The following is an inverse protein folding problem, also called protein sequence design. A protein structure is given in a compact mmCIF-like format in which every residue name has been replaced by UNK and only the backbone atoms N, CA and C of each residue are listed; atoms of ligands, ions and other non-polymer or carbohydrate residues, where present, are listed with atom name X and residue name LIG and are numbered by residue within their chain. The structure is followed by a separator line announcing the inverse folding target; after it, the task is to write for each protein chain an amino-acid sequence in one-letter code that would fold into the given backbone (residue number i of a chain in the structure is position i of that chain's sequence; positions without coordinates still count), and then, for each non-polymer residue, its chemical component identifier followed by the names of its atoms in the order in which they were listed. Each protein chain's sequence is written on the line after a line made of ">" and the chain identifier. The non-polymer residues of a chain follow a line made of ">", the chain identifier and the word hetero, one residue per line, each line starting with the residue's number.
data_IF_183647623534
#
_entry.id   IF_183647623534
#
_cell.length_a   1.000
_cell.length_b   1.000
_cell.length_c   1.000
_cell.angle_alpha   90.00
_cell.angle_beta   90.00
_cell.angle_gamma   90.00
#
_symmetry.space_group_name_H-M   'P 1'
#
loop_
_entity.id
_entity.type
_entity.pdbx_description
1 polymer ?
#
# COMPACT_ATOMS: atom_id res chain seq x y z
N UNK A 1 -7.88 4.90 14.56
CA UNK A 1 -7.87 6.04 13.54
C UNK A 1 -7.01 6.13 12.46
N UNK A 2 -6.75 6.11 10.96
CA UNK A 2 -5.75 6.80 10.61
C UNK A 2 -5.14 8.29 11.35
N UNK A 3 -4.39 9.06 11.14
CA UNK A 3 -4.20 10.01 12.05
C UNK A 3 -4.41 11.31 11.04
N UNK A 4 -4.42 11.00 9.49
CA UNK A 4 -4.96 11.59 8.96
C UNK A 4 -6.83 11.89 8.59
N UNK A 5 -7.45 11.03 9.31
CA UNK A 5 -8.89 11.40 8.93
C UNK A 5 -9.58 10.39 8.04
N UNK A 6 -8.37 9.53 7.24
CA UNK A 6 -9.27 9.04 6.30
C UNK A 6 -9.79 8.06 6.36
N UNK A 7 -10.97 7.64 7.53
CA UNK A 7 -11.58 6.70 8.37
C UNK A 7 -10.24 5.46 9.06
N UNK A 8 -11.30 4.33 9.32
CA UNK A 8 -10.74 3.09 9.89
C UNK A 8 -11.06 1.86 8.75
N UNK A 9 -9.55 1.41 8.29
CA UNK A 9 -9.94 0.48 7.06
C UNK A 9 -10.20 -0.72 8.75
N UNK A 10 -10.94 -1.73 7.31
CA UNK A 10 -11.24 -3.50 8.19
C UNK A 10 -10.33 -4.36 7.92
N UNK A 11 -9.21 -4.50 6.78
CA UNK A 11 -8.64 -4.83 6.80
C UNK A 11 -6.84 -4.24 5.90
N UNK A 12 -6.22 -5.03 5.62
CA UNK A 12 -4.87 -4.33 4.93
C UNK A 12 -5.12 -3.63 3.22
N UNK A 13 -6.18 -4.61 2.89
CA UNK A 13 -6.29 -4.11 1.21
C UNK A 13 -7.07 -2.75 1.48
N UNK A 14 -8.01 -2.58 2.36
CA UNK A 14 -8.82 -1.17 2.76
C UNK A 14 -8.00 -0.09 3.15
N UNK A 15 -6.70 -0.21 3.38
CA UNK A 15 -5.54 0.77 3.80
C UNK A 15 -5.11 1.36 2.58
N UNK A 16 -5.38 1.08 1.87
CA UNK A 16 -4.85 1.26 -0.24
C UNK A 16 -6.01 2.04 -0.13
N UNK A 17 -7.18 1.94 -0.35
CA UNK A 17 -8.51 2.13 -1.20
C UNK A 17 -8.91 3.46 -0.11
N UNK A 18 -8.32 3.70 1.40
CA UNK A 18 -8.80 5.21 1.72
C UNK A 18 -7.96 6.27 1.30
N UNK A 19 -6.14 5.43 1.21
CA UNK A 19 -5.79 6.38 0.56
C UNK A 19 -5.66 6.83 -0.61
N UNK A 20 -6.38 5.75 -1.56
CA UNK A 20 -6.67 6.54 -2.42
C UNK A 20 -7.77 7.49 -2.76
N UNK A 21 -8.63 7.48 -1.83
CA UNK A 21 -9.89 8.27 -1.70
C UNK A 21 -9.45 9.74 -0.80
N UNK A 22 -8.68 9.55 -0.01
CA UNK A 22 -7.70 10.81 0.38
C UNK A 22 -6.62 11.03 -0.48
N UNK A 23 -6.70 10.87 -2.02
CA UNK A 23 -5.79 11.84 -2.99
C UNK A 23 -3.93 11.16 -2.64
N UNK A 24 -3.93 10.52 -2.33
CA UNK A 24 -2.38 10.12 -1.57
C UNK A 24 -1.86 9.48 -2.37
N UNK A 25 -2.78 8.46 -3.16
CA UNK A 25 -2.43 7.20 -4.06
C UNK A 25 -3.09 7.35 -5.47
N UNK A 26 -2.77 7.39 -6.28
CA UNK A 26 -3.10 6.98 -7.88
C UNK A 26 -3.98 5.71 -7.79
N UNK A 27 -5.34 5.41 -8.90
CA UNK A 27 -5.46 3.79 -8.81
C UNK A 27 -4.65 3.08 -9.42
N UNK A 28 -4.08 3.09 -10.12
CA UNK A 28 -2.87 2.26 -10.44
C UNK A 28 -2.13 1.32 -9.55
N UNK A 29 -1.35 2.21 -8.53
CA UNK A 29 -0.44 1.84 -7.11
C UNK A 29 -1.31 1.59 -6.29
N UNK A 30 -2.94 2.10 -6.47
CA UNK A 30 -3.68 1.26 -5.59
C UNK A 30 -4.03 0.03 -5.42
N UNK A 31 -4.16 -0.08 -6.68
CA UNK A 31 -4.76 -1.62 -7.62
C UNK A 31 -3.50 -2.68 -7.63
N UNK A 32 -1.58 -1.93 -7.67
CA UNK A 32 -0.90 -3.13 -7.47
C UNK A 32 -1.05 -3.66 -5.89
N UNK A 33 -0.75 -2.09 -4.95
CA UNK A 33 -0.83 -2.27 -3.45
C UNK A 33 -1.69 -3.42 -2.89
N UNK A 34 -3.09 -3.72 -3.10
CA UNK A 34 -4.51 -4.28 -2.69
C UNK A 34 -3.78 -5.70 -3.08
N UNK A 35 -3.06 -5.62 -4.16
CA UNK A 35 -2.63 -7.27 -4.81
C UNK A 35 -1.48 -8.04 -3.67
N UNK A 36 -0.86 -7.13 -3.15
CA UNK A 36 0.69 -7.51 -2.53
C UNK A 36 -0.02 -7.62 -0.89
N UNK A 37 -0.96 -6.58 -0.56
CA UNK A 37 -1.82 -7.03 0.73
C UNK A 37 -2.49 -8.15 0.59
N UNK A 38 -2.92 -8.60 -0.54
CA UNK A 38 -4.04 -10.24 -0.57
C UNK A 38 -2.51 -11.31 -0.58
N UNK A 39 -1.73 -10.87 -1.62
CA UNK A 39 -0.26 -11.60 -1.50
C UNK A 39 0.02 -12.13 0.20
N UNK A 40 -0.01 -10.94 0.72
CA UNK A 40 0.37 -11.07 2.41
C UNK A 40 -0.34 -12.32 3.11
N UNK A 41 -1.48 -12.13 3.11
CA UNK A 41 -2.60 -12.74 3.66
C UNK A 41 -2.36 -14.33 3.09
N UNK A 42 -2.10 -14.47 1.72
CA UNK A 42 -1.76 -16.08 1.35
C UNK A 42 -0.46 -16.67 2.31
N UNK A 43 0.35 -15.56 1.86
CA UNK A 43 1.52 -16.09 2.76
C UNK A 43 1.30 -16.52 4.08
N UNK A 44 0.41 -16.26 5.28
CA UNK A 44 0.43 -16.64 6.32
C UNK A 44 -0.69 -17.61 6.48
N UNK A 45 -2.09 -17.49 5.44
CA UNK A 45 -3.04 -18.57 5.87
C UNK A 45 -2.66 -19.79 5.32
N UNK A 46 -2.11 -20.08 3.66
CA UNK A 46 -1.90 -20.64 2.42
C UNK A 46 -0.60 -20.67 1.96
N UNK A 47 0.39 -20.55 2.92
CA UNK A 47 1.66 -21.15 2.85
C UNK A 47 2.52 -22.57 2.08
N UNK A 48 1.45 -23.51 2.50
CA UNK A 48 1.67 -24.66 1.85
C UNK A 48 1.35 -24.72 0.26
N UNK A 49 0.64 -24.08 -0.01
CA UNK A 49 0.37 -23.72 -1.02
C UNK A 49 1.00 -22.77 -2.21
N UNK A 50 1.92 -21.95 -1.51
CA UNK A 50 2.69 -20.97 -2.33
C UNK A 50 3.37 -21.95 -3.81
N UNK A 51 3.74 -21.01 -4.88
CA UNK A 51 4.57 -21.41 -5.88
C UNK A 51 5.91 -20.55 -5.51
N UNK A 52 6.48 -21.62 -5.20
CA UNK A 52 8.19 -20.51 -4.75
C UNK A 52 8.18 -19.59 -6.07
N UNK A 53 7.92 -20.19 -7.54
CA UNK A 53 8.56 -19.76 -8.27
C UNK A 53 7.46 -18.09 -8.32
N UNK A 54 6.78 -18.12 -8.52
CA UNK A 54 6.20 -16.86 -8.14
C UNK A 54 6.25 -16.03 -7.03
N UNK A 55 6.48 -16.63 -5.85
CA UNK A 55 7.44 -15.91 -4.70
C UNK A 55 8.59 -15.29 -5.05
N UNK A 56 9.88 -15.74 -5.58
CA UNK A 56 10.65 -15.57 -6.45
C UNK A 56 10.73 -14.32 -7.41
N UNK A 57 9.71 -14.40 -8.41
CA UNK A 57 9.20 -13.23 -9.00
C UNK A 57 9.01 -12.69 -8.17
N UNK A 58 8.04 -12.31 -7.57
CA UNK A 58 7.70 -11.25 -6.58
C UNK A 58 8.83 -10.31 -5.77
N UNK A 59 9.64 -11.26 -5.56
CA UNK A 59 10.86 -10.22 -4.50
C UNK A 59 11.60 -10.08 -5.42
N UNK A 60 11.95 -10.43 -6.68
CA UNK A 60 13.23 -10.05 -7.41
C UNK A 60 12.33 -8.61 -8.44
N UNK A 61 11.14 -8.81 -8.68
CA UNK A 61 10.85 -7.79 -9.55
C UNK A 61 9.49 -6.94 -9.22
N UNK A 62 9.49 -7.50 -8.04
CA UNK A 62 8.15 -5.75 -7.46
C UNK A 62 8.65 -5.29 -6.05
N UNK A 63 9.66 -5.67 -5.48
CA UNK A 63 9.87 -4.62 -4.30
C UNK A 63 10.32 -3.33 -4.87
N UNK A 64 10.60 -2.93 -5.80
CA UNK A 64 10.94 -1.63 -6.30
C UNK A 64 9.50 -0.62 -6.34
N UNK A 65 8.37 -1.37 -5.83
CA UNK A 65 6.97 -0.58 -6.15
C UNK A 65 7.05 0.06 -4.25
N UNK A 66 7.38 -1.03 -3.22
CA UNK A 66 7.50 -0.23 -2.04
C UNK A 66 8.56 0.97 -1.58
N UNK A 67 9.56 1.36 -2.35
CA UNK A 67 9.92 3.02 -2.91
C UNK A 67 8.85 3.65 -3.36
N UNK A 68 8.47 3.47 -4.26
CA UNK A 68 7.15 4.57 -4.82
C UNK A 68 6.18 4.87 -4.27
N UNK A 69 5.24 3.61 -3.31
CA UNK A 69 4.71 3.41 -2.27
C UNK A 69 5.46 4.52 -1.00
N UNK A 70 6.63 4.68 -0.47
CA UNK A 70 7.15 5.20 0.13
C UNK A 70 7.91 6.95 -0.21
N UNK A 71 8.12 7.28 -1.46
CA UNK A 71 7.90 8.09 -1.84
C UNK A 71 6.99 9.01 -1.98
N UNK A 72 5.60 8.68 -2.35
CA UNK A 72 4.14 8.90 -2.73
C UNK A 72 3.66 9.58 -0.90
N UNK A 73 3.97 8.39 0.01
CA UNK A 73 3.73 8.80 1.26
C UNK A 73 4.62 10.06 2.18
N UNK A 74 5.75 10.04 2.03
CA UNK A 74 6.21 11.20 1.87
C UNK A 74 6.07 12.45 1.20
N UNK A 75 5.79 12.68 -0.07
CA UNK A 75 5.20 13.73 -0.73
C UNK A 75 3.75 14.23 -0.20
N UNK A 76 3.65 13.19 -0.05
CA UNK A 76 1.92 13.52 1.06
C UNK A 76 2.24 14.67 2.39
N UNK A 77 3.08 13.81 2.90
CA UNK A 77 3.02 14.51 4.89
C UNK A 77 3.90 15.87 4.55
N UNK A 78 4.81 15.96 3.37
CA UNK A 78 5.78 17.35 2.91
C UNK A 78 4.45 18.52 2.92
N UNK A 79 3.58 18.14 1.46
CA UNK A 79 2.63 19.09 1.26
C UNK A 79 1.60 19.23 2.33
N UNK A 80 1.48 18.21 3.31
CA UNK A 80 0.45 18.32 4.75
C UNK A 80 1.01 19.56 5.40
N UNK A 81 2.20 19.20 5.71
CA UNK A 81 3.14 20.30 6.48
C UNK A 81 3.52 22.02 6.31
N UNK A 82 3.02 21.76 4.67
CA UNK A 82 3.56 23.59 4.04
C UNK A 82 2.61 24.00 4.38
N UNK A 83 0.62 22.86 4.12
CA UNK A 83 0.20 24.32 4.37
C UNK A 83 -0.60 24.49 5.73
N UNK A 84 -0.16 23.77 7.02
CA UNK A 84 -0.76 23.66 8.61
C UNK A 84 -0.22 25.64 8.96
N UNK A 85 0.18 26.16 8.10
CA UNK A 85 0.99 27.42 8.41
C UNK A 85 0.36 28.58 7.61
N UNK A 86 -0.42 28.69 7.18
CA UNK A 86 -1.54 29.09 6.51
C UNK A 86 -2.86 29.55 7.26
#
# INVERSE_FOLDING_TARGET
>A
MVKAGLGNPANYRDIFDLLERGGVLEPDLTHKFRGMAGYRNRLVHDYARLDEREMWGIIQNELGDLTLLLNRLLDYIAEKSTTRYE
#
